data_IF_972886140896
#
_entry.id   IF_972886140896
#
_cell.length_a   1.000
_cell.length_b   1.000
_cell.length_c   1.000
_cell.angle_alpha   90.00
_cell.angle_beta   90.00
_cell.angle_gamma   90.00
#
_symmetry.space_group_name_H-M   'P 1'
#
loop_
_entity.id
_entity.type
_entity.pdbx_description
1 polymer ?
#
# COMPACT_ATOMS: atom_id res chain seq x y z
N UNK A 1 -42.65 63.17 -18.90
CA UNK A 1 -40.68 63.57 -18.85
C UNK A 1 -40.20 62.41 -18.69
N UNK A 2 -39.91 61.36 -19.13
CA UNK A 2 -38.53 61.29 -19.55
C UNK A 2 -38.15 60.45 -18.57
N UNK A 3 -37.20 58.99 -19.03
CA UNK A 3 -36.62 58.61 -20.14
C UNK A 3 -36.74 56.62 -20.10
N UNK A 4 -36.84 56.37 -21.52
CA UNK A 4 -36.92 55.18 -21.29
C UNK A 4 -35.16 54.94 -21.43
N UNK A 5 -34.61 54.17 -20.96
CA UNK A 5 -33.42 53.24 -21.27
C UNK A 5 -33.09 52.79 -21.87
N UNK A 6 -32.96 52.55 -23.51
CA UNK A 6 -32.81 51.60 -24.04
C UNK A 6 -31.42 50.69 -23.64
N UNK A 7 -31.55 49.41 -23.45
CA UNK A 7 -30.39 48.47 -23.44
C UNK A 7 -30.26 48.24 -24.77
N UNK A 8 -28.65 48.24 -25.26
CA UNK A 8 -27.99 47.95 -26.28
C UNK A 8 -27.71 45.99 -26.28
N UNK A 9 -27.92 45.65 -27.54
CA UNK A 9 -27.41 43.89 -26.89
C UNK A 9 -25.62 44.03 -27.10
N UNK A 10 -25.73 43.01 -26.26
CA UNK A 10 -24.48 42.74 -26.26
C UNK A 10 -23.76 42.03 -27.54
N UNK A 11 -22.60 42.16 -28.21
CA UNK A 11 -22.19 41.34 -29.20
C UNK A 11 -22.16 39.91 -28.77
N UNK A 12 -22.17 38.61 -29.88
CA UNK A 12 -21.98 37.25 -29.13
C UNK A 12 -20.49 36.89 -28.81
N UNK A 13 -20.33 36.87 -27.53
CA UNK A 13 -19.33 36.16 -26.91
C UNK A 13 -18.63 34.80 -27.88
N UNK A 14 -17.88 34.62 -28.62
CA UNK A 14 -17.46 33.74 -29.26
C UNK A 14 -17.38 32.77 -28.44
N UNK A 15 -18.08 31.44 -28.14
CA UNK A 15 -17.32 30.46 -27.30
C UNK A 15 -16.06 29.85 -27.93
N UNK A 16 -15.31 30.10 -27.26
CA UNK A 16 -13.91 29.64 -27.49
C UNK A 16 -14.17 28.09 -26.74
N UNK A 17 -14.18 27.22 -27.81
CA UNK A 17 -14.08 25.55 -27.58
C UNK A 17 -13.09 25.35 -26.41
N UNK A 18 -12.88 25.07 -25.04
CA UNK A 18 -11.86 24.35 -24.24
C UNK A 18 -11.27 23.74 -25.11
N UNK A 19 -9.92 23.94 -25.27
CA UNK A 19 -8.59 23.13 -25.88
C UNK A 19 -8.60 22.02 -24.83
N UNK A 20 -8.98 21.07 -25.08
CA UNK A 20 -8.71 19.74 -24.83
C UNK A 20 -7.13 19.17 -24.56
N UNK A 21 -6.47 19.95 -23.61
CA UNK A 21 -5.25 19.53 -23.07
C UNK A 21 -5.39 17.97 -22.59
N UNK A 22 -4.60 17.66 -23.91
CA UNK A 22 -4.50 15.59 -23.18
C UNK A 22 -3.58 15.92 -22.30
N UNK A 23 -3.53 14.86 -21.45
CA UNK A 23 -2.60 14.97 -20.17
C UNK A 23 -1.51 13.74 -21.14
N UNK A 24 -0.41 14.17 -21.50
CA UNK A 24 0.85 13.24 -22.27
C UNK A 24 1.53 12.13 -21.53
N UNK A 25 0.89 11.60 -20.31
CA UNK A 25 1.89 11.18 -19.56
C UNK A 25 2.39 9.56 -20.07
N UNK A 26 1.36 9.20 -20.46
CA UNK A 26 1.28 7.66 -20.88
C UNK A 26 2.43 7.80 -22.37
N UNK A 27 2.30 8.58 -23.33
CA UNK A 27 3.32 8.92 -24.42
C UNK A 27 5.01 9.45 -23.92
N UNK A 28 4.52 10.51 -22.19
CA UNK A 28 5.97 10.52 -22.09
C UNK A 28 6.59 9.28 -21.16
N UNK A 29 5.89 8.48 -21.05
CA UNK A 29 6.40 7.14 -20.46
C UNK A 29 6.93 5.90 -21.44
N UNK A 30 6.37 5.66 -22.96
CA UNK A 30 6.54 5.00 -24.07
C UNK A 30 7.27 5.59 -24.47
N UNK A 31 7.73 6.76 -24.76
CA UNK A 31 8.65 7.35 -25.28
C UNK A 31 10.67 7.33 -24.14
N UNK A 32 10.39 7.48 -23.18
CA UNK A 32 11.17 6.92 -22.16
C UNK A 32 11.83 5.59 -22.45
N UNK A 33 10.86 4.23 -22.30
CA UNK A 33 11.15 2.97 -22.53
C UNK A 33 11.79 2.56 -23.73
N UNK A 34 11.30 3.54 -24.80
CA UNK A 34 11.60 3.12 -26.24
C UNK A 34 13.12 3.63 -26.15
N UNK A 35 13.35 4.67 -25.64
CA UNK A 35 14.92 5.37 -25.67
C UNK A 35 15.29 4.57 -24.79
N UNK A 36 15.32 4.11 -23.93
CA UNK A 36 16.31 3.08 -22.56
C UNK A 36 15.75 2.05 -23.55
N UNK A 37 15.67 1.29 -24.79
CA UNK A 37 15.95 0.15 -25.19
C UNK A 37 14.83 -1.10 -24.47
N UNK A 38 14.12 -0.60 -23.92
CA UNK A 38 13.20 -1.16 -22.85
C UNK A 38 12.48 -2.07 -23.25
N UNK A 39 11.49 -1.29 -24.36
CA UNK A 39 10.35 -1.84 -25.45
C UNK A 39 11.26 -3.49 -26.07
N UNK A 40 12.49 -2.72 -26.61
CA UNK A 40 12.89 -4.15 -26.92
C UNK A 40 13.32 -5.53 -26.45
N UNK A 41 14.06 -4.91 -24.94
CA UNK A 41 13.93 -5.78 -24.54
C UNK A 41 12.53 -6.79 -23.51
N UNK A 42 11.97 -6.16 -23.31
CA UNK A 42 10.47 -6.38 -23.15
C UNK A 42 9.79 -7.72 -23.87
N UNK A 43 10.32 -7.82 -25.39
CA UNK A 43 9.71 -8.60 -26.15
C UNK A 43 9.81 -9.92 -26.24
N UNK A 44 10.63 -10.38 -25.41
CA UNK A 44 11.38 -11.47 -25.19
C UNK A 44 11.38 -11.70 -23.34
N UNK A 45 10.78 -12.77 -22.65
CA UNK A 45 10.98 -13.29 -21.08
C UNK A 45 12.19 -13.46 -20.94
N UNK A 46 13.16 -13.78 -21.79
CA UNK A 46 14.14 -14.41 -21.89
C UNK A 46 15.23 -13.17 -21.69
N UNK A 47 15.18 -12.10 -22.46
CA UNK A 47 15.79 -11.07 -22.55
C UNK A 47 15.75 -10.19 -21.70
N UNK A 48 14.41 -9.98 -21.23
CA UNK A 48 13.85 -9.22 -19.93
C UNK A 48 14.42 -10.04 -18.55
N UNK A 49 14.52 -11.40 -18.68
CA UNK A 49 15.18 -12.08 -17.75
C UNK A 49 16.44 -11.93 -17.37
N UNK A 50 17.46 -11.83 -18.52
CA UNK A 50 18.55 -11.27 -18.48
C UNK A 50 18.93 -9.81 -18.21
N UNK A 51 18.33 -8.98 -18.31
CA UNK A 51 18.76 -7.35 -18.56
C UNK A 51 18.17 -7.25 -16.82
N UNK A 52 17.29 -8.18 -16.30
CA UNK A 52 16.65 -7.64 -14.53
C UNK A 52 17.87 -8.11 -13.81
N UNK A 53 18.81 -9.57 -14.27
CA UNK A 53 19.68 -9.88 -13.55
C UNK A 53 20.79 -9.44 -13.70
N UNK A 54 21.12 -8.21 -14.62
CA UNK A 54 22.54 -8.04 -15.07
C UNK A 54 22.12 -6.19 -14.26
N UNK A 55 21.01 -6.08 -13.76
CA UNK A 55 20.97 -4.46 -13.09
C UNK A 55 21.41 -4.55 -11.67
N UNK A 56 21.87 -3.58 -11.47
CA UNK A 56 22.50 -3.39 -9.91
C UNK A 56 21.26 -2.46 -8.90
N UNK A 57 20.77 -2.63 -7.90
CA UNK A 57 20.16 -2.32 -7.08
C UNK A 57 20.19 -0.38 -7.26
N UNK A 58 21.07 -0.02 -7.84
CA UNK A 58 21.58 1.67 -8.08
C UNK A 58 20.90 2.13 -9.33
N UNK A 59 21.06 0.86 -10.16
CA UNK A 59 20.21 1.32 -11.58
C UNK A 59 18.95 1.06 -11.37
N UNK A 60 18.26 -0.01 -11.09
CA UNK A 60 16.66 0.08 -10.47
C UNK A 60 16.46 0.87 -9.84
N UNK A 61 16.93 1.53 -8.79
CA UNK A 61 16.31 2.75 -8.25
C UNK A 61 16.45 4.20 -8.86
N UNK A 62 17.45 4.51 -10.05
CA UNK A 62 17.54 5.49 -10.23
C UNK A 62 16.29 5.41 -11.70
N UNK A 63 16.57 4.19 -12.37
CA UNK A 63 14.98 4.05 -13.41
C UNK A 63 13.82 4.24 -12.45
N UNK A 64 13.19 3.74 -11.89
CA UNK A 64 12.55 3.83 -10.62
C UNK A 64 11.75 5.72 -10.80
N UNK A 65 13.20 5.83 -10.50
CA UNK A 65 12.86 7.06 -9.63
C UNK A 65 12.49 8.72 -10.90
N UNK A 66 13.36 7.73 -11.96
CA UNK A 66 12.61 8.50 -13.53
C UNK A 66 11.64 8.42 -14.09
N UNK A 67 10.82 6.99 -13.73
CA UNK A 67 9.35 7.15 -14.05
C UNK A 67 8.63 7.25 -13.44
N UNK A 68 8.93 7.64 -11.65
CA UNK A 68 7.55 8.37 -11.18
C UNK A 68 7.85 9.84 -10.93
N UNK A 69 8.95 10.25 -11.40
CA UNK A 69 9.31 11.38 -11.97
C UNK A 69 8.76 12.15 -13.03
N UNK A 70 8.43 10.91 -14.39
CA UNK A 70 7.52 11.18 -15.15
C UNK A 70 6.34 11.64 -14.72
N UNK A 71 6.01 10.49 -13.87
CA UNK A 71 4.46 10.48 -13.48
C UNK A 71 4.13 11.29 -13.04
N UNK A 72 4.70 12.80 -11.87
CA UNK A 72 4.25 13.31 -11.02
C UNK A 72 4.89 14.42 -11.66
N UNK A 73 5.59 14.52 -13.36
CA UNK A 73 6.22 15.93 -14.01
C UNK A 73 7.02 16.55 -12.94
N UNK A 74 7.40 16.07 -12.25
CA UNK A 74 8.86 16.89 -11.58
C UNK A 74 10.40 17.17 -12.66
N UNK A 75 10.93 18.23 -12.74
CA UNK A 75 12.15 18.29 -13.14
C UNK A 75 13.13 17.05 -13.00
N UNK A 76 13.92 16.58 -14.16
CA UNK A 76 15.05 15.90 -13.94
C UNK A 76 15.92 16.04 -12.89
N UNK A 77 16.52 17.56 -12.81
CA UNK A 77 17.52 17.74 -11.61
C UNK A 77 16.66 17.64 -10.39
N UNK A 78 15.55 17.71 -9.98
CA UNK A 78 14.80 17.75 -8.44
C UNK A 78 14.15 16.35 -8.45
N UNK A 79 14.34 15.38 -9.16
CA UNK A 79 13.60 13.94 -8.97
C UNK A 79 14.58 12.65 -7.68
N UNK A 80 13.90 12.12 -6.98
CA UNK A 80 14.55 11.64 -6.12
C UNK A 80 13.58 10.92 -5.09
N UNK A 81 13.88 9.96 -4.20
CA UNK A 81 13.21 9.05 -3.58
C UNK A 81 13.18 10.29 -2.04
N UNK A 82 12.16 10.23 -1.96
CA UNK A 82 11.31 11.59 -1.50
C UNK A 82 10.22 11.10 0.12
N UNK A 83 10.14 10.26 -0.33
CA UNK A 83 8.57 9.70 0.59
C UNK A 83 9.33 9.42 1.93
N UNK A 84 9.92 10.22 2.79
CA UNK A 84 10.54 10.34 4.22
C UNK A 84 9.12 10.26 5.73
N UNK A 85 8.57 11.08 5.17
CA UNK A 85 7.48 11.47 6.20
C UNK A 85 5.97 11.33 5.15
N UNK A 86 6.19 10.73 4.52
CA UNK A 86 4.71 10.19 3.82
C UNK A 86 3.06 9.36 4.64
N UNK A 87 2.38 10.04 4.69
CA UNK A 87 0.93 9.06 5.61
C UNK A 87 -0.11 9.01 4.34
N UNK A 88 -0.42 8.24 4.26
CA UNK A 88 -1.61 7.64 3.46
C UNK A 88 -3.16 8.26 4.06
N UNK A 89 -3.56 9.31 3.84
CA UNK A 89 -5.10 9.63 4.42
C UNK A 89 -6.24 9.83 3.55
N UNK A 90 -7.01 8.67 3.92
CA UNK A 90 -8.48 8.89 3.31
C UNK A 90 -9.37 9.12 3.86
N UNK A 91 -9.80 10.32 3.84
CA UNK A 91 -11.06 11.02 4.63
C UNK A 91 -11.57 12.45 4.39
N UNK A 92 -12.41 12.82 4.61
CA UNK A 92 -12.63 14.33 4.45
C UNK A 92 -12.56 14.75 5.90
N UNK A 93 -11.58 14.32 6.75
CA UNK A 93 -11.05 14.91 8.12
C UNK A 93 -9.54 14.83 7.47
N UNK A 94 -8.97 13.69 6.69
CA UNK A 94 -7.68 13.94 6.91
C UNK A 94 -7.04 12.43 7.83
N UNK A 95 -7.94 11.20 8.02
CA UNK A 95 -7.72 10.36 8.91
C UNK A 95 -6.52 9.51 8.24
N UNK A 96 -5.93 9.19 8.64
CA UNK A 96 -4.53 8.16 8.48
C UNK A 96 -4.85 7.16 8.38
N UNK A 97 -4.66 6.49 7.15
CA UNK A 97 -5.12 4.89 6.62
C UNK A 97 -4.09 4.28 6.65
N UNK A 98 -2.61 4.49 5.94
CA UNK A 98 -1.78 3.62 6.31
C UNK A 98 -0.57 4.58 6.75
N UNK A 99 0.28 4.03 7.59
CA UNK A 99 1.11 4.04 7.98
C UNK A 99 2.63 3.38 7.10
N UNK A 100 3.27 4.11 6.28
CA UNK A 100 4.64 3.14 5.90
C UNK A 100 5.76 2.85 6.38
N UNK A 101 6.72 2.24 6.27
CA UNK A 101 7.59 1.58 7.25
C UNK A 101 8.60 2.80 7.56
N UNK A 102 9.38 2.75 8.63
CA UNK A 102 10.28 4.15 9.09
C UNK A 102 10.84 4.34 7.58
N UNK A 103 11.32 5.80 7.48
CA UNK A 103 11.99 6.23 6.47
C UNK A 103 13.74 6.01 6.40
N UNK A 104 14.10 5.28 7.54
CA UNK A 104 15.57 4.72 7.88
C UNK A 104 15.00 3.11 7.50
N UNK A 105 14.73 2.54 7.25
CA UNK A 105 14.20 1.38 6.89
C UNK A 105 13.73 0.97 5.34
N UNK A 106 13.22 2.04 4.47
CA UNK A 106 12.92 2.38 3.51
C UNK A 106 14.02 1.22 2.32
N UNK A 107 14.72 1.72 2.24
CA UNK A 107 15.65 1.62 1.06
C UNK A 107 16.36 0.11 1.78
N UNK A 108 16.37 -0.53 2.59
CA UNK A 108 16.64 -1.38 2.86
C UNK A 108 15.64 -2.87 2.40
N UNK A 109 14.01 -2.16 2.75
CA UNK A 109 13.54 -3.05 2.31
C UNK A 109 13.27 -3.06 0.71
N UNK A 110 13.23 -2.12 -0.42
CA UNK A 110 13.49 -1.37 -1.42
C UNK A 110 14.67 -2.52 -2.52
N UNK A 111 15.61 -2.56 -1.20
CA UNK A 111 16.87 -3.61 -1.90
C UNK A 111 16.49 -5.00 -1.79
N UNK A 112 15.98 -5.28 -0.55
CA UNK A 112 15.18 -6.98 -0.40
C UNK A 112 14.23 -7.45 -1.32
N UNK A 113 13.42 -6.33 -1.69
CA UNK A 113 12.61 -6.71 -2.27
C UNK A 113 12.85 -6.84 -4.30
N UNK A 114 13.77 -5.82 -4.54
CA UNK A 114 14.67 -5.83 -5.42
C UNK A 114 15.41 -7.66 -6.19
N UNK A 115 16.01 -7.44 -4.67
CA UNK A 115 16.63 -8.76 -5.06
C UNK A 115 15.81 -10.04 -5.22
N UNK A 116 14.49 -10.10 -4.21
CA UNK A 116 13.49 -10.53 -4.25
C UNK A 116 13.37 -10.91 -5.72
N UNK A 117 13.13 -9.96 -6.57
CA UNK A 117 12.17 -9.85 -8.11
C UNK A 117 13.27 -10.73 -9.16
N UNK A 118 14.96 -10.90 -8.44
CA UNK A 118 15.58 -11.88 -9.31
C UNK A 118 15.56 -13.72 -9.37
N UNK A 119 15.11 -13.72 -7.91
CA UNK A 119 15.17 -15.20 -7.22
C UNK A 119 13.95 -15.80 -8.16
N UNK A 120 12.24 -14.75 -8.46
CA UNK A 120 11.45 -15.35 -9.10
C UNK A 120 11.53 -15.99 -10.48
N UNK A 121 11.18 -16.82 -10.93
CA UNK A 121 10.82 -17.20 -12.37
C UNK A 121 9.51 -16.38 -13.29
N UNK A 122 8.63 -16.57 -12.62
CA UNK A 122 7.31 -16.27 -13.20
C UNK A 122 7.26 -14.53 -13.82
N UNK A 123 7.35 -14.05 -14.64
CA UNK A 123 7.06 -12.38 -14.49
C UNK A 123 5.37 -11.88 -14.19
N UNK A 124 4.55 -12.72 -14.05
CA UNK A 124 3.49 -12.20 -13.19
C UNK A 124 3.55 -12.07 -11.85
N UNK A 125 4.33 -13.19 -10.93
CA UNK A 125 4.45 -12.87 -9.38
C UNK A 125 5.71 -11.72 -9.69
N UNK A 126 6.91 -11.20 -10.29
CA UNK A 126 7.69 -10.74 -10.29
C UNK A 126 6.45 -8.88 -10.58
N UNK A 127 5.66 -8.94 -11.03
CA UNK A 127 4.67 -7.96 -11.51
C UNK A 127 3.93 -7.96 -10.23
N UNK A 128 3.47 -8.58 -9.77
CA UNK A 128 2.68 -8.66 -8.32
C UNK A 128 3.48 -8.09 -6.93
N UNK A 129 4.61 -8.57 -6.99
CA UNK A 129 5.42 -8.12 -5.66
C UNK A 129 6.16 -6.41 -5.89
N UNK A 130 6.40 -6.14 -7.25
CA UNK A 130 6.54 -5.03 -7.49
C UNK A 130 5.60 -3.98 -7.17
N UNK A 131 4.34 -4.33 -7.73
CA UNK A 131 3.30 -3.42 -7.23
C UNK A 131 2.42 -3.48 -6.28
N UNK A 132 3.05 -4.91 -5.41
CA UNK A 132 2.00 -4.21 -3.60
C UNK A 132 3.60 -3.65 -2.80
N UNK A 133 4.84 -4.35 -3.17
CA UNK A 133 5.89 -3.71 -2.17
C UNK A 133 6.36 -2.01 -2.41
N UNK A 134 6.04 -1.34 -3.63
CA UNK A 134 6.21 -0.24 -3.88
C UNK A 134 5.04 0.74 -3.34
N UNK A 135 4.19 0.10 -2.99
CA UNK A 135 2.82 0.57 -2.69
C UNK A 135 2.93 0.68 -0.95
N UNK A 136 2.99 -0.37 -0.59
CA UNK A 136 3.96 -0.59 0.84
C UNK A 136 5.10 0.19 1.32
N UNK A 137 5.96 0.00 0.86
CA UNK A 137 7.06 0.74 0.88
C UNK A 137 7.15 1.91 0.98
N UNK A 138 6.19 2.97 0.14
CA UNK A 138 6.08 4.29 -0.09
C UNK A 138 7.25 4.92 -0.13
N UNK A 139 7.90 4.66 -1.19
CA UNK A 139 9.55 5.25 -1.17
C UNK A 139 9.06 6.98 -1.97
N UNK A 140 8.26 7.24 -2.26
CA UNK A 140 8.24 8.71 -2.99
C UNK A 140 7.04 9.44 -1.65
N UNK A 141 7.31 10.73 -2.32
CA UNK A 141 6.24 11.71 -1.78
C UNK A 141 4.69 11.75 -2.16
N UNK A 142 4.65 11.29 -3.97
CA UNK A 142 3.42 10.99 -4.18
C UNK A 142 3.43 9.93 -5.59
N UNK A 143 2.43 9.69 -6.29
CA UNK A 143 2.61 8.76 -7.19
C UNK A 143 2.94 6.61 -6.78
N UNK A 144 2.97 6.86 -5.72
CA UNK A 144 3.31 5.40 -5.67
C UNK A 144 2.35 4.10 -6.42
N UNK A 145 0.97 4.86 -6.19
CA UNK A 145 0.58 3.69 -6.72
C UNK A 145 0.07 3.56 -8.09
N UNK A 146 0.03 4.57 -8.97
CA UNK A 146 0.90 5.06 -10.49
C UNK A 146 1.87 4.46 -10.79
N UNK A 147 3.21 4.35 -10.37
CA UNK A 147 4.45 3.65 -10.30
C UNK A 147 3.88 2.52 -10.42
N UNK A 148 3.65 2.07 -9.37
CA UNK A 148 3.37 0.34 -8.76
C UNK A 148 2.64 -0.34 -10.30
N UNK A 149 1.19 0.74 -10.97
CA UNK A 149 1.26 -0.06 -11.32
C UNK A 149 1.39 -0.11 -13.09
N UNK A 150 2.12 1.41 -13.40
CA UNK A 150 3.37 0.85 -14.72
C UNK A 150 4.43 -0.30 -14.36
N UNK A 151 4.79 0.10 -13.31
CA UNK A 151 5.61 -0.94 -12.96
C UNK A 151 5.24 -3.10 -12.94
N UNK A 152 3.69 -2.85 -12.98
CA UNK A 152 3.00 -4.12 -13.03
C UNK A 152 3.17 -4.45 -14.60
N UNK A 153 2.45 -3.40 -15.53
CA UNK A 153 2.21 -3.55 -16.66
C UNK A 153 3.25 -3.86 -17.44
N UNK A 154 4.50 -2.78 -17.59
CA UNK A 154 5.86 -3.17 -17.79
C UNK A 154 6.42 -4.77 -17.63
N UNK A 155 6.09 -5.14 -16.20
CA UNK A 155 6.89 -6.48 -15.98
C UNK A 155 6.16 -7.77 -16.28
N UNK A 156 4.74 -7.52 -16.20
CA UNK A 156 3.68 -8.45 -16.37
C UNK A 156 3.71 -9.24 -18.41
N UNK A 157 3.00 -9.89 -18.63
CA UNK A 157 3.42 -10.63 -19.65
C UNK A 157 2.49 -9.97 -20.93
N UNK A 158 1.50 -8.60 -20.34
CA UNK A 158 1.23 -7.68 -20.80
C UNK A 158 2.41 -6.58 -21.86
N UNK A 159 3.49 -6.53 -20.83
CA UNK A 159 4.52 -5.34 -21.31
C UNK A 159 5.18 -6.25 -22.83
N UNK A 160 5.04 -7.38 -23.03
CA UNK A 160 5.90 -7.72 -24.59
C UNK A 160 4.61 -6.77 -25.79
N UNK A 161 3.20 -6.63 -25.42
CA UNK A 161 2.44 -5.70 -26.64
C UNK A 161 2.49 -4.48 -26.16
N UNK A 162 3.33 -3.97 -25.08
CA UNK A 162 3.09 -2.42 -24.70
C UNK A 162 3.01 -1.37 -25.86
N UNK A 163 2.03 -0.51 -25.51
CA UNK A 163 1.42 0.34 -26.42
C UNK A 163 1.35 1.65 -26.27
N UNK A 164 1.81 2.86 -26.48
CA UNK A 164 1.63 4.40 -26.30
C UNK A 164 -0.26 4.78 -25.42
N UNK A 165 -1.08 3.89 -26.26
CA UNK A 165 -2.49 4.02 -26.01
C UNK A 165 -2.87 3.10 -24.75
N UNK A 166 -2.17 1.71 -24.45
CA UNK A 166 -2.50 1.32 -23.33
C UNK A 166 -1.98 2.11 -21.61
N UNK A 167 -0.66 2.36 -22.34
CA UNK A 167 -0.05 3.49 -20.94
C UNK A 167 -1.01 4.88 -20.88
N UNK A 168 -1.19 5.50 -21.86
CA UNK A 168 -2.05 6.23 -21.61
C UNK A 168 -3.45 6.29 -21.01
N UNK A 169 -3.79 4.92 -21.35
CA UNK A 169 -5.58 4.42 -20.67
C UNK A 169 -4.92 4.39 -19.28
N UNK A 170 -3.65 3.71 -18.61
CA UNK A 170 -3.53 3.20 -17.56
C UNK A 170 -3.30 4.27 -16.86
N UNK A 171 -2.65 5.29 -17.36
CA UNK A 171 -1.83 6.48 -16.60
C UNK A 171 -2.41 7.86 -16.53
N UNK A 172 -2.94 8.34 -17.83
CA UNK A 172 -3.54 9.36 -18.05
C UNK A 172 -5.53 9.46 -17.18
N UNK A 173 -5.48 10.72 -16.48
CA UNK A 173 -6.79 10.98 -15.87
C UNK A 173 -7.64 12.33 -16.44
N UNK A 174 -8.57 12.11 -16.31
CA UNK A 174 -9.29 13.23 -16.69
C UNK A 174 -9.13 14.48 -16.05
N UNK A 175 -9.67 15.50 -16.65
CA UNK A 175 -8.89 17.04 -15.98
C UNK A 175 -9.49 17.60 -14.53
N UNK A 176 -10.41 16.52 -14.11
CA UNK A 176 -10.84 16.97 -12.62
C UNK A 176 -10.06 16.23 -11.93
N UNK A 177 -8.89 16.19 -12.07
CA UNK A 177 -7.31 15.13 -11.05
C UNK A 177 -7.28 15.79 -9.89
N UNK A 178 -7.83 15.73 -8.99
CA UNK A 178 -8.25 15.95 -7.60
C UNK A 178 -8.57 14.26 -7.09
N UNK A 179 -7.11 13.62 -6.48
CA UNK A 179 -6.83 12.15 -5.75
C UNK A 179 -7.94 11.28 -6.24
N UNK A 180 -7.55 10.37 -7.51
CA UNK A 180 -7.76 9.19 -7.74
C UNK A 180 -8.37 8.35 -8.90
N UNK A 181 -9.09 9.09 -9.40
CA UNK A 181 -10.50 8.52 -10.25
C UNK A 181 -10.25 9.15 -12.20
N UNK A 182 -9.02 8.38 -12.38
CA UNK A 182 -9.39 7.72 -13.95
C UNK A 182 -9.63 6.50 -14.12
N UNK A 183 -10.06 5.98 -15.22
CA UNK A 183 -10.17 4.57 -15.66
C UNK A 183 -9.04 3.66 -15.63
N UNK A 184 -8.03 4.26 -15.12
CA UNK A 184 -6.61 3.15 -15.09
C UNK A 184 -6.40 2.64 -13.71
N UNK A 185 -7.48 3.21 -12.56
CA UNK A 185 -7.51 2.37 -11.46
C UNK A 185 -8.49 1.02 -11.42
N UNK A 186 -9.54 1.48 -12.25
CA UNK A 186 -11.10 0.69 -12.50
C UNK A 186 -10.44 -0.57 -13.34
N UNK A 187 -9.75 -0.30 -14.40
CA UNK A 187 -8.99 -1.27 -15.78
C UNK A 187 -8.09 -2.37 -14.64
N UNK A 188 -7.29 -1.41 -13.98
CA UNK A 188 -6.44 -2.23 -13.23
C UNK A 188 -6.88 -3.18 -12.00
N UNK A 189 -7.72 -3.09 -11.35
CA UNK A 189 -8.99 -3.62 -10.62
C UNK A 189 -9.50 -4.75 -10.74
N UNK A 190 -9.23 -5.08 -12.25
CA UNK A 190 -9.95 -5.95 -13.06
C UNK A 190 -8.77 -7.09 -13.02
N UNK A 191 -7.42 -6.93 -12.73
CA UNK A 191 -6.68 -8.01 -12.97
C UNK A 191 -6.00 -8.36 -11.69
N UNK A 192 -6.08 -7.34 -11.15
CA UNK A 192 -4.89 -7.63 -9.49
C UNK A 192 -6.03 -7.23 -8.39
N UNK A 193 -5.75 -7.93 -7.39
CA UNK A 193 -6.39 -7.76 -6.16
C UNK A 193 -6.21 -6.51 -5.37
N UNK A 194 -7.24 -5.88 -4.91
CA UNK A 194 -6.85 -4.47 -4.28
C UNK A 194 -5.53 -4.52 -2.91
N UNK A 195 -4.84 -3.89 -2.71
CA UNK A 195 -3.64 -3.39 -1.73
C UNK A 195 -4.70 -3.93 -0.52
N UNK A 196 -5.52 -3.36 -0.16
CA UNK A 196 -6.04 -3.63 1.37
C UNK A 196 -6.17 -5.06 1.41
N UNK A 197 -7.43 -5.64 0.19
CA UNK A 197 -7.72 -6.72 0.22
C UNK A 197 -6.28 -8.11 0.21
N UNK A 198 -5.10 -7.60 -0.32
CA UNK A 198 -3.95 -8.26 -0.58
C UNK A 198 -3.43 -8.12 1.17
N UNK A 199 -3.46 -7.09 1.78
CA UNK A 199 -2.67 -6.63 3.17
C UNK A 199 -3.34 -7.58 4.07
N UNK A 200 -4.35 -8.20 3.90
CA UNK A 200 -5.10 -8.79 4.59
C UNK A 200 -4.35 -10.45 5.23
N UNK A 201 -4.16 -11.20 3.55
CA UNK A 201 -3.45 -12.31 3.43
C UNK A 201 -2.05 -12.01 4.39
N UNK A 202 -1.47 -11.60 3.98
CA UNK A 202 0.28 -10.49 4.43
C UNK A 202 -0.16 -10.83 5.76
N UNK A 203 -1.02 -9.68 6.49
CA UNK A 203 -1.00 -9.33 7.92
C UNK A 203 -1.34 -10.59 9.06
N UNK A 204 -1.72 -11.48 7.88
CA UNK A 204 -2.60 -12.87 8.83
C UNK A 204 -1.21 -13.84 9.03
N UNK A 205 -0.59 -13.80 8.02
CA UNK A 205 0.65 -14.63 8.52
C UNK A 205 1.78 -13.81 8.96
N UNK A 206 1.58 -12.68 9.30
CA UNK A 206 2.57 -11.80 9.86
C UNK A 206 2.17 -11.94 11.52
N UNK A 207 0.67 -12.07 11.43
CA UNK A 207 0.26 -12.20 12.85
C UNK A 207 0.02 -13.25 13.24
N UNK A 208 0.43 -14.35 12.85
CA UNK A 208 0.66 -16.06 13.04
C UNK A 208 2.39 -15.77 13.71
N UNK A 209 3.51 -15.28 13.02
CA UNK A 209 4.66 -15.27 13.31
C UNK A 209 4.53 -14.69 15.11
N UNK A 210 3.73 -13.44 15.06
CA UNK A 210 4.10 -12.25 16.11
C UNK A 210 3.55 -12.79 17.79
N UNK A 211 2.18 -13.28 17.07
CA UNK A 211 1.26 -13.88 18.14
C UNK A 211 0.95 -15.21 18.14
N UNK A 212 1.23 -15.36 17.97
CA UNK A 212 1.85 -17.60 17.99
C UNK A 212 0.40 -17.80 17.61
N UNK A 213 0.71 -19.80 17.69
CA UNK A 213 -0.31 -20.03 17.04
C UNK A 213 -1.78 -20.41 18.39
N UNK A 214 -1.43 -20.55 19.59
CA UNK A 214 -2.47 -20.28 20.48
C UNK A 214 -2.94 -19.27 20.39
N UNK A 215 -2.31 -17.96 20.10
CA UNK A 215 -4.06 -17.06 19.64
C UNK A 215 -4.70 -17.19 18.11
N UNK A 216 -3.89 -18.08 17.33
CA UNK A 216 -4.56 -18.22 16.08
C UNK A 216 -5.64 -19.57 16.12
N UNK A 217 -5.65 -20.48 17.28
CA UNK A 217 -6.49 -21.69 17.42
C UNK A 217 -8.17 -21.01 18.23
N UNK A 218 -8.09 -19.40 18.57
CA UNK A 218 -9.21 -19.30 19.19
C UNK A 218 -9.72 -17.65 18.92
N UNK A 219 -8.84 -16.91 18.28
CA UNK A 219 -8.88 -15.81 17.18
C UNK A 219 -8.80 -15.79 15.49
N UNK A 220 -9.67 -15.42 15.12
CA UNK A 220 -9.63 -15.04 14.12
C UNK A 220 -10.19 -13.80 13.35
N UNK A 221 -9.49 -12.86 14.20
CA UNK A 221 -9.94 -11.15 14.01
C UNK A 221 -9.59 -10.38 15.28
N UNK A 222 -8.65 -9.32 15.37
CA UNK A 222 -8.36 -8.49 15.87
C UNK A 222 -9.11 -7.24 15.96
N UNK A 223 -10.04 -6.54 16.94
CA UNK A 223 -10.92 -5.75 16.86
C UNK A 223 -10.23 -4.53 17.79
N UNK A 224 -10.25 -3.56 17.86
CA UNK A 224 -9.60 -2.47 18.46
C UNK A 224 -11.46 -1.74 18.33
N UNK A 225 -11.21 -0.83 19.12
CA UNK A 225 -12.59 -0.44 19.61
C UNK A 225 -12.15 1.80 19.30
N UNK A 226 -10.87 1.88 18.76
CA UNK A 226 -10.53 3.31 18.81
C UNK A 226 -10.75 3.76 17.22
N UNK A 227 -10.80 4.98 16.89
CA UNK A 227 -11.27 5.01 15.96
C UNK A 227 -10.18 5.94 14.81
N UNK A 228 -10.59 5.13 13.50
CA UNK A 228 -9.05 5.75 12.78
C UNK A 228 -9.22 7.20 12.40
N UNK A 229 -8.00 7.91 12.38
CA UNK A 229 -7.17 8.85 12.53
C UNK A 229 -6.78 9.67 14.05
N UNK A 230 -7.42 8.80 14.95
CA UNK A 230 -7.62 9.41 16.38
C UNK A 230 -6.69 8.27 17.34
N UNK A 231 -5.69 8.98 17.56
CA UNK A 231 -4.84 8.26 18.87
C UNK A 231 -4.54 9.07 20.16
N UNK A 232 -4.25 8.90 21.13
CA UNK A 232 -4.23 9.26 22.39
C UNK A 232 -3.03 9.30 22.85
N UNK A 233 -2.32 9.44 23.96
CA UNK A 233 -0.89 9.38 24.57
C UNK A 233 -1.50 10.71 25.80
N UNK A 234 -1.29 10.35 27.46
CA UNK A 234 -1.49 10.62 27.92
C UNK A 234 -0.35 12.23 28.23
N UNK A 235 -0.21 13.17 28.89
CA UNK A 235 -0.07 14.27 28.52
C UNK A 235 1.19 14.52 29.39
N UNK A 236 0.97 13.68 30.77
CA UNK A 236 1.85 13.75 31.41
C UNK A 236 3.05 12.84 31.42
N UNK A 237 2.94 12.13 31.05
CA UNK A 237 3.88 11.03 30.29
C UNK A 237 5.53 11.80 29.83
N UNK A 238 6.37 11.99 30.10
CA UNK A 238 7.80 12.65 29.45
C UNK A 238 8.51 11.73 28.36
N UNK A 239 8.04 11.78 27.06
CA UNK A 239 8.18 11.23 25.99
C UNK A 239 8.53 12.91 25.17
N UNK A 240 9.29 12.28 23.68
CA UNK A 240 10.00 13.67 23.12
C UNK A 240 8.62 13.97 22.23
N UNK A 241 8.36 15.33 21.49
CA UNK A 241 7.15 15.75 20.66
C UNK A 241 6.67 14.53 19.72
N UNK A 242 8.11 14.26 18.67
CA UNK A 242 8.10 13.55 17.53
C UNK A 242 7.85 11.96 17.86
N UNK A 243 8.26 11.50 19.29
CA UNK A 243 7.90 10.34 19.77
C UNK A 243 5.98 9.89 19.76
N UNK A 244 6.10 10.98 20.76
CA UNK A 244 3.99 11.47 20.97
C UNK A 244 3.35 11.37 19.63
N UNK A 245 3.92 12.02 18.74
CA UNK A 245 3.12 12.35 17.10
C UNK A 245 3.21 10.93 16.48
N UNK A 246 4.34 10.18 16.57
CA UNK A 246 3.93 9.00 16.04
C UNK A 246 3.59 7.76 16.65
N UNK A 247 3.34 7.80 18.00
CA UNK A 247 2.48 7.23 18.66
C UNK A 247 1.17 7.28 18.87
N UNK A 248 0.91 8.59 18.61
CA UNK A 248 -0.18 8.95 18.38
C UNK A 248 -1.39 8.54 17.00
N UNK A 249 -0.38 8.88 16.18
CA UNK A 249 -0.64 7.99 14.45
C UNK A 249 -0.62 6.68 14.40
N UNK A 250 0.29 5.95 15.59
CA UNK A 250 0.39 4.32 15.06
C UNK A 250 -1.18 4.17 15.73
N UNK A 251 -1.50 4.71 17.16
CA UNK A 251 -2.80 4.25 17.69
C UNK A 251 -4.09 4.75 16.74
N UNK A 252 -3.97 5.48 15.97
CA UNK A 252 -4.87 6.20 15.36
C UNK A 252 -4.51 5.06 13.63
N UNK A 253 -3.43 4.54 13.76
CA UNK A 253 -3.86 4.10 11.85
C UNK A 253 -4.93 3.83 12.03
N UNK A 254 -5.43 3.53 10.31
CA UNK A 254 -6.49 2.70 9.57
C UNK A 254 -6.56 1.41 9.56
N UNK A 255 -7.48 0.71 9.32
CA UNK A 255 -7.49 -0.62 9.48
C UNK A 255 -7.17 -1.10 8.04
N UNK A 256 -6.59 -2.70 8.41
CA UNK A 256 -6.30 -3.49 7.42
C UNK A 256 -7.39 -4.78 8.02
N UNK A 257 -8.41 -5.16 7.17
CA UNK A 257 -9.34 -6.09 7.30
C UNK A 257 -9.00 -7.12 8.39
N UNK A 258 -9.79 -7.56 9.48
CA UNK A 258 -9.27 -8.50 10.45
C UNK A 258 -7.88 -8.44 11.36
N UNK A 259 -6.69 -7.83 10.56
CA UNK A 259 -5.75 -8.28 11.27
C UNK A 259 -4.68 -6.46 11.33
N UNK A 260 -5.18 -5.40 11.84
CA UNK A 260 -4.76 -4.19 11.33
C UNK A 260 -3.74 -4.00 12.23
N UNK A 261 -2.67 -3.06 11.60
CA UNK A 261 -1.38 -2.91 12.15
C UNK A 261 -1.23 -2.38 13.34
N UNK A 262 -1.87 -1.91 13.76
CA UNK A 262 -2.17 -0.95 15.51
C UNK A 262 -2.90 -1.70 16.13
N UNK A 263 -3.48 -2.79 15.89
CA UNK A 263 -4.34 -3.71 16.36
C UNK A 263 -3.08 -5.30 17.08
N UNK A 264 -2.52 -5.40 15.81
CA UNK A 264 -1.00 -6.39 15.91
C UNK A 264 0.05 -6.05 17.03
N UNK A 265 0.49 -4.52 16.99
CA UNK A 265 1.34 -3.60 17.78
C UNK A 265 0.90 -3.47 18.97
N UNK A 266 -0.05 -3.25 19.60
CA UNK A 266 -0.87 -3.15 21.04
C UNK A 266 -1.15 -4.09 21.35
N UNK A 267 -1.71 -5.46 20.65
CA UNK A 267 -1.87 -6.76 21.05
C UNK A 267 -0.31 -7.42 21.65
N UNK A 268 0.33 -7.27 20.78
CA UNK A 268 1.63 -7.76 20.29
C UNK A 268 2.29 -6.89 22.42
N UNK A 269 1.98 -5.99 22.55
CA UNK A 269 2.84 -4.96 23.63
C UNK A 269 2.05 -5.59 24.68
N UNK A 270 0.71 -5.49 24.73
CA UNK A 270 -0.23 -6.49 26.02
C UNK A 270 0.27 -7.75 26.26
N UNK A 271 0.96 -8.26 25.58
CA UNK A 271 1.28 -10.04 25.14
C UNK A 271 2.77 -9.11 26.06
N UNK A 272 3.51 -8.87 25.41
CA UNK A 272 4.98 -8.19 26.53
C UNK A 272 5.00 -8.15 27.50
N UNK A 273 3.84 -7.30 28.26
CA UNK A 273 3.91 -6.59 29.14
C UNK A 273 3.08 -7.73 30.18
N UNK A 274 2.61 -8.41 30.13
CA UNK A 274 1.71 -9.37 30.82
C UNK A 274 0.34 -8.93 30.66
N UNK A 275 -0.03 -7.38 30.48
CA UNK A 275 -1.88 -7.11 30.88
C UNK A 275 -2.37 -7.55 30.01
N UNK A 276 -2.20 -8.23 28.80
CA UNK A 276 -3.20 -8.05 27.91
C UNK A 276 -4.80 -8.90 28.35
N UNK A 277 -5.04 -9.52 29.47
CA UNK A 277 -6.00 -9.86 29.73
C UNK A 277 -6.98 -8.47 30.73
N UNK A 278 -6.14 -7.47 31.16
CA UNK A 278 -6.39 -6.57 31.44
C UNK A 278 -7.72 -5.09 30.25
N UNK A 279 -7.26 -5.42 29.27
CA UNK A 279 -7.15 -4.66 27.77
C UNK A 279 -8.15 -5.44 26.97
N UNK A 280 -7.99 -6.74 27.34
CA UNK A 280 -8.92 -7.54 26.26
C UNK A 280 -10.09 -7.39 26.93
N UNK A 281 -11.19 -7.64 25.57
CA UNK A 281 -12.67 -8.45 25.39
C UNK A 281 -12.75 -9.24 24.49
N UNK A 282 -14.05 -10.65 24.32
CA UNK A 282 -14.60 -11.33 23.75
C UNK A 282 -15.38 -10.94 22.99
N UNK A 283 -15.17 -11.11 21.57
CA UNK A 283 -16.65 -10.77 20.53
C UNK A 283 -17.82 -11.73 20.93
N UNK A 284 -18.92 -10.88 20.65
CA UNK A 284 -20.25 -11.66 21.22
C UNK A 284 -20.65 -12.34 20.25
N UNK A 285 -20.25 -12.45 18.68
CA UNK A 285 -21.09 -13.14 17.43
C UNK A 285 -19.03 -13.64 16.88
N UNK A 286 -18.92 -15.06 16.53
CA UNK A 286 -18.07 -15.50 15.92
C UNK A 286 -17.92 -14.92 14.29
N UNK A 287 -16.47 -15.43 13.42
CA UNK A 287 -16.08 -14.63 12.31
C UNK A 287 -16.84 -14.98 11.41
N UNK A 288 -17.98 -14.77 10.41
CA UNK A 288 -18.03 -15.12 8.99
C UNK A 288 -17.50 -15.72 8.09
N UNK A 289 -17.94 -16.30 7.26
CA UNK A 289 -17.31 -16.39 6.01
C UNK A 289 -17.10 -16.01 4.73
N UNK A 290 -17.84 -14.50 5.35
CA UNK A 290 -17.59 -13.44 4.06
C UNK A 290 -16.58 -12.17 4.18
N UNK A 291 -16.09 -12.95 6.08
CA UNK A 291 -15.12 -11.89 6.12
C UNK A 291 -14.00 -12.17 6.54
N UNK A 292 -13.65 -13.36 6.61
CA UNK A 292 -12.18 -13.97 6.85
C UNK A 292 -11.98 -15.64 5.70
N UNK A 293 -10.35 -16.07 5.51
CA UNK A 293 -10.55 -16.78 5.15
C UNK A 293 -10.85 -18.19 5.65
N UNK A 294 -11.08 -19.76 5.18
CA UNK A 294 -12.30 -20.34 5.11
C UNK A 294 -11.47 -20.76 6.91
N UNK A 295 -10.40 -20.67 7.16
CA UNK A 295 -10.11 -21.93 8.54
C UNK A 295 -9.87 -20.89 9.65
N UNK A 296 -10.69 -19.38 9.44
CA UNK A 296 -10.55 -18.95 10.14
C UNK A 296 -12.44 -18.70 10.15
N UNK A 297 -13.08 -19.20 9.86
CA UNK A 297 -14.23 -18.99 10.57
C UNK A 297 -15.14 -19.56 11.08
N UNK A 298 -16.15 -18.65 11.88
CA UNK A 298 -16.33 -19.66 13.36
C UNK A 298 -15.50 -19.09 14.60
N UNK A 299 -14.04 -18.40 14.64
CA UNK A 299 -13.45 -18.10 15.57
C UNK A 299 -13.79 -17.12 15.98
N UNK A 300 -13.46 -16.79 17.26
CA UNK A 300 -13.55 -14.91 17.94
C UNK A 300 -12.97 -14.12 17.27
N UNK A 301 -13.35 -13.24 17.83
CA UNK A 301 -12.61 -11.76 17.71
C UNK A 301 -12.16 -11.25 18.86
N UNK A 302 -10.92 -11.55 19.28
CA UNK A 302 -10.23 -10.59 20.45
C UNK A 302 -10.41 -8.85 19.89
N UNK A 303 -10.91 -8.40 21.09
CA UNK A 303 -11.47 -6.87 20.94
C UNK A 303 -9.96 -6.67 22.30
N UNK A 304 -9.69 -4.98 21.80
CA UNK A 304 -9.19 -4.51 22.65
C UNK A 304 -9.28 -2.92 23.29
N UNK A 305 -9.81 -2.90 24.55
CA UNK A 305 -10.40 -1.45 25.06
C UNK A 305 -9.57 -0.19 24.87
N UNK A 306 -9.47 0.43 23.77
CA UNK A 306 -8.58 1.32 23.50
C UNK A 306 -9.10 2.46 24.12
N UNK A 307 -9.75 2.85 25.25
CA UNK A 307 -10.09 3.89 26.04
C UNK A 307 -9.05 3.67 26.93
N UNK A 308 -9.06 2.73 28.09
CA UNK A 308 -8.46 2.06 28.83
C UNK A 308 -6.73 2.46 28.42
N UNK A 309 -6.60 1.46 27.42
CA UNK A 309 -5.15 1.41 26.61
C UNK A 309 -4.38 2.72 26.68
N UNK A 310 -5.37 3.86 26.29
CA UNK A 310 -4.62 5.05 26.20
C UNK A 310 -4.30 5.67 27.00
N UNK A 311 -5.56 5.52 28.26
CA UNK A 311 -5.27 5.91 29.71
C UNK A 311 -4.27 6.13 30.29
N UNK A 312 -3.76 4.49 30.16
CA UNK A 312 -2.47 3.96 31.00
C UNK A 312 -1.52 3.70 30.51
N UNK A 313 -1.35 4.21 29.15
CA UNK A 313 -0.11 3.95 28.63
C UNK A 313 1.07 4.67 29.17
N UNK A 314 2.06 4.00 29.38
CA UNK A 314 3.59 4.94 30.36
C UNK A 314 4.49 5.42 28.93
N UNK A 315 5.62 5.62 29.42
CA UNK A 315 6.69 6.86 28.21
C UNK A 315 7.35 5.41 27.91
N UNK A 316 7.88 3.82 28.34
CA UNK A 316 7.58 2.99 28.27
C UNK A 316 7.29 2.05 27.24
N UNK A 317 5.62 2.15 27.48
CA UNK A 317 4.64 1.39 26.95
C UNK A 317 4.79 1.97 25.66
N UNK A 318 5.00 3.41 25.54
CA UNK A 318 4.96 4.38 24.45
C UNK A 318 6.07 3.79 23.16
N UNK A 319 7.55 4.06 23.46
CA UNK A 319 8.49 3.59 23.01
C UNK A 319 8.28 2.21 22.45
N UNK A 320 8.19 1.59 23.31
CA UNK A 320 7.90 0.02 23.21
C UNK A 320 6.93 -0.15 22.09
N UNK A 321 6.37 0.32 21.47
CA UNK A 321 4.83 0.53 20.90
C UNK A 321 5.47 0.70 19.20
N UNK A 322 6.04 1.82 19.31
CA UNK A 322 6.36 3.12 17.72
C UNK A 322 7.65 1.33 17.51
N UNK A 323 8.15 0.43 18.31
CA UNK A 323 9.79 -0.33 17.90
C UNK A 323 9.03 -1.63 17.30
N UNK A 324 7.68 -2.27 17.97
CA UNK A 324 6.74 -2.89 17.77
C UNK A 324 6.46 -2.94 16.26
N UNK A 325 5.69 -1.58 16.09
CA UNK A 325 4.88 -1.17 15.02
C UNK A 325 5.79 -1.43 13.78
N UNK A 326 7.43 -0.73 14.04
CA UNK A 326 8.29 -0.69 12.88
C UNK A 326 8.59 -1.95 12.68
N UNK A 327 8.99 -3.23 13.49
CA UNK A 327 9.43 -4.41 13.39
C UNK A 327 8.12 -5.00 12.47
N UNK A 328 6.53 -4.41 12.57
CA UNK A 328 5.49 -5.17 12.06
C UNK A 328 5.62 -5.10 10.70
N UNK A 329 5.87 -3.21 10.47
CA UNK A 329 5.99 -3.25 9.07
C UNK A 329 7.08 -3.80 8.36
N UNK A 330 8.23 -3.84 8.89
CA UNK A 330 9.19 -4.41 8.09
C UNK A 330 8.88 -5.89 7.89
N UNK A 331 8.39 -6.79 8.98
CA UNK A 331 7.93 -8.10 8.94
C UNK A 331 6.87 -8.40 7.40
N UNK A 332 6.07 -7.25 7.56
CA UNK A 332 5.37 -7.29 6.56
C UNK A 332 5.53 -7.40 5.08
N UNK A 333 6.14 -6.47 5.45
CA UNK A 333 7.09 -6.11 3.30
C UNK A 333 8.23 -7.79 3.02
N UNK A 334 8.47 -8.49 4.33
CA UNK A 334 9.41 -9.49 3.96
C UNK A 334 8.69 -10.97 3.92
N UNK A 335 7.08 -10.91 4.86
CA UNK A 335 6.45 -11.73 4.41
C UNK A 335 6.03 -12.15 3.27
N UNK A 336 5.52 -10.58 2.63
CA UNK A 336 5.17 -10.23 0.88
C UNK A 336 6.04 -11.06 0.37
N UNK A 337 7.41 -10.72 0.13
CA UNK A 337 8.47 -11.27 -0.55
C UNK A 337 8.60 -12.94 -0.54
N UNK A 338 8.27 -13.16 1.04
CA UNK A 338 8.28 -14.96 1.07
C UNK A 338 7.34 -15.39 0.64
N UNK A 339 6.04 -15.06 0.63
CA UNK A 339 4.81 -15.34 -0.35
C UNK A 339 5.08 -15.56 -1.73
N UNK A 340 6.22 -14.72 -2.43
CA UNK A 340 6.25 -15.04 -3.50
C UNK A 340 7.46 -16.13 -4.03
N UNK A 341 8.40 -15.87 -3.16
CA UNK A 341 9.72 -16.77 -3.12
C UNK A 341 9.52 -18.07 -2.67
N UNK A 342 8.88 -18.10 -1.91
CA UNK A 342 8.79 -19.57 -1.49
C UNK A 342 7.22 -20.13 -0.73
N UNK A 343 6.54 -19.99 -2.30
CA UNK A 343 5.30 -19.81 -2.06
C UNK A 343 4.00 -21.21 -1.38
N UNK A 344 4.93 -22.35 -1.10
CA UNK A 344 4.74 -23.04 -0.36
C UNK A 344 4.67 -23.28 0.82
N UNK A 345 5.48 -22.62 1.35
CA UNK A 345 5.00 -21.89 2.94
C UNK A 345 3.98 -21.05 3.03
N UNK A 346 3.26 -20.67 2.29
CA UNK A 346 1.96 -20.14 2.69
C UNK A 346 0.95 -20.90 1.77
N UNK A 347 0.29 -21.04 2.10
CA UNK A 347 -0.81 -21.90 1.94
C UNK A 347 -1.93 -21.64 2.47
N UNK A 348 -3.46 -21.33 1.98
CA UNK A 348 -4.54 -20.98 2.32
C UNK A 348 -5.15 -22.75 2.28
N UNK A 349 -6.54 -22.79 3.11
CA UNK A 349 -7.50 -23.83 2.55
C UNK A 349 -8.78 -22.92 1.50
N UNK A 350 -9.13 -23.68 0.41
CA UNK A 350 -10.20 -22.97 -0.31
C UNK A 350 -11.88 -23.50 0.70
N UNK A 351 -12.62 -22.74 0.24
CA UNK A 351 -14.03 -23.57 1.10
C UNK A 351 -14.35 -24.77 0.53
N UNK A 352 -13.50 -25.34 -0.34
CA UNK A 352 -13.54 -27.05 -0.78
C UNK A 352 -12.85 -27.75 -0.28
N UNK A 353 -11.62 -27.53 0.39
CA UNK A 353 -10.64 -27.90 1.55
C UNK A 353 -9.55 -28.30 0.65
N UNK A 354 -9.31 -27.20 -0.78
CA UNK A 354 -7.80 -27.82 -1.41
C UNK A 354 -6.88 -26.50 -0.90
N UNK A 355 -5.45 -27.00 -0.70
CA UNK A 355 -4.68 -25.92 -0.15
C UNK A 355 -4.15 -25.33 -1.56
N UNK A 356 -4.48 -23.62 -1.80
CA UNK A 356 -3.88 -23.06 -2.53
C UNK A 356 -2.51 -21.88 -2.11
N UNK A 357 -1.87 -21.85 -3.03
CA UNK A 357 -0.52 -20.72 -2.22
C UNK A 357 -1.17 -19.42 -2.28
N UNK A 358 -1.00 -18.45 -1.56
CA UNK A 358 -1.67 -17.32 -1.04
C UNK A 358 -1.20 -16.01 -2.48
N UNK A 359 -0.37 -15.94 -2.84
CA UNK A 359 0.01 -15.51 -4.02
C UNK A 359 -0.79 -15.36 -5.11
N UNK A 360 -1.42 -16.60 -5.36
CA UNK A 360 -2.65 -17.19 -6.69
C UNK A 360 -4.05 -15.97 -6.46
N UNK A 361 -4.50 -15.85 -5.48
CA UNK A 361 -5.25 -15.49 -4.59
C UNK A 361 -5.16 -13.71 -5.31
N UNK A 362 -4.10 -13.33 -5.23
CA UNK A 362 -3.60 -11.59 -6.05
C UNK A 362 -3.67 -11.57 -7.24
N UNK A 363 -4.16 -12.49 -8.15
CA UNK A 363 -4.42 -12.17 -9.64
C UNK A 363 -5.93 -12.44 -9.46
N UNK A 364 -6.42 -11.57 -10.81
CA UNK A 364 -8.18 -11.67 -10.25
C UNK A 364 -8.34 -12.31 -12.03
#
# INVERSE_FOLDING_TARGET
MSFESLTQPTPPQEKQEPVEEKLETGKKVFEFLDRTKFLDVRKSGEQFNEWLQKLSYEDYTNYLTRLNGILREVPIKKRAVDGSGVEISFGIMGDISYLPPAAEQKDGLMRESFDALKQIPDNEDRALLTYYALQAIHPYSDGNGRTGRLLHEIISEDGKELTEEKLSELLDHDKDGHAGTGKGRDVFAEKVLDANSAYYYINREVAKEILGDDFFKEFGKIYYSGYVGIGNVPKDIEISPEERALAEKIIGEGDVANFPFRGMAILKLLQENGKLFEYQFIGTRPTGANEVVPEDVGKQFLGIDNDKFEAELTAEDTKRLIEIHKDIKNRFIRTMIDIFNNPDNHLLKTKDGKDVQIKDVFRR
#
